data_IF_566599590542
#
_entry.id   IF_566599590542
#
_cell.length_a   1.000
_cell.length_b   1.000
_cell.length_c   1.000
_cell.angle_alpha   90.00
_cell.angle_beta   90.00
_cell.angle_gamma   90.00
#
_symmetry.space_group_name_H-M   'P 1'
#
loop_
_entity.id
_entity.type
_entity.pdbx_description
1 polymer ?
#
# COMPACT_ATOMS: atom_id res chain seq x y z
N UNK A 1 -6.00 -3.73 -30.18
CA UNK A 1 -4.55 -3.92 -30.39
C UNK A 1 -4.07 -5.05 -29.35
N UNK A 2 -3.50 -6.01 -29.36
CA UNK A 2 -3.01 -6.99 -28.96
C UNK A 2 -2.60 -6.09 -27.65
N UNK A 3 -2.71 -7.20 -26.56
CA UNK A 3 -2.72 -6.72 -24.87
C UNK A 3 -1.11 -7.09 -24.83
N UNK A 4 -0.59 -7.40 -25.49
CA UNK A 4 1.01 -7.53 -25.60
C UNK A 4 1.78 -5.59 -25.54
N UNK A 5 1.26 -5.02 -26.57
CA UNK A 5 1.53 -4.04 -27.26
C UNK A 5 1.42 -2.79 -26.16
N UNK A 6 0.24 -3.05 -25.52
CA UNK A 6 -0.44 -2.12 -24.36
C UNK A 6 0.24 -2.83 -23.12
N UNK A 7 0.81 -3.51 -22.90
CA UNK A 7 1.84 -4.01 -22.02
C UNK A 7 3.36 -3.65 -22.45
N UNK A 8 3.80 -3.77 -23.47
CA UNK A 8 5.31 -2.90 -23.99
C UNK A 8 5.22 -1.15 -24.25
N UNK A 9 4.13 -0.99 -24.46
CA UNK A 9 4.54 0.70 -24.05
C UNK A 9 3.81 1.33 -22.56
N UNK A 10 2.82 0.69 -21.75
CA UNK A 10 3.12 0.54 -20.56
C UNK A 10 4.44 0.42 -19.58
N UNK A 11 5.49 -0.54 -19.77
CA UNK A 11 6.48 -0.66 -19.16
C UNK A 11 7.54 0.40 -19.43
N UNK A 12 7.30 1.00 -20.98
CA UNK A 12 8.42 2.14 -21.89
C UNK A 12 8.06 3.24 -20.84
N UNK A 13 6.54 3.47 -20.34
CA UNK A 13 5.84 4.59 -19.92
C UNK A 13 6.68 4.72 -18.55
N UNK A 14 6.00 4.07 -17.89
CA UNK A 14 6.64 3.48 -16.04
C UNK A 14 8.27 4.23 -16.24
N UNK A 15 9.09 3.53 -17.48
CA UNK A 15 10.49 3.73 -17.27
C UNK A 15 10.87 5.66 -17.13
N UNK A 16 10.00 5.74 -18.47
CA UNK A 16 9.99 7.45 -18.65
C UNK A 16 9.40 8.41 -17.41
N UNK A 17 8.42 8.01 -17.03
CA UNK A 17 8.04 8.73 -15.70
C UNK A 17 9.06 8.61 -14.96
N UNK A 18 9.67 7.57 -14.42
CA UNK A 18 10.50 7.15 -13.06
C UNK A 18 11.89 8.15 -13.76
N UNK A 19 12.51 8.59 -15.07
CA UNK A 19 13.53 9.17 -15.49
C UNK A 19 13.44 10.60 -15.00
N UNK A 20 11.62 10.96 -15.13
CA UNK A 20 11.62 12.29 -14.91
C UNK A 20 11.20 12.69 -13.30
N UNK A 21 12.22 11.82 -12.60
CA UNK A 21 12.03 12.08 -11.51
C UNK A 21 10.86 11.71 -10.48
N UNK A 22 9.54 11.53 -11.27
CA UNK A 22 8.33 11.09 -10.25
C UNK A 22 8.80 9.97 -9.45
N UNK A 23 8.27 9.99 -8.21
CA UNK A 23 8.03 8.61 -7.13
C UNK A 23 7.43 7.77 -7.85
N UNK A 24 8.37 6.88 -7.69
CA UNK A 24 7.83 5.63 -8.50
C UNK A 24 5.94 4.88 -8.01
N UNK A 25 5.73 5.54 -7.14
CA UNK A 25 3.99 5.21 -6.40
C UNK A 25 3.51 5.74 -7.88
N UNK A 26 3.52 7.35 -7.78
CA UNK A 26 2.94 7.70 -8.71
C UNK A 26 2.91 7.13 -10.07
N UNK A 27 4.03 7.08 -10.92
CA UNK A 27 3.71 6.60 -12.09
C UNK A 27 3.43 5.06 -12.41
N UNK A 28 3.75 4.20 -11.10
CA UNK A 28 3.20 2.56 -10.96
C UNK A 28 1.43 3.16 -10.61
N UNK A 29 0.81 3.79 -10.04
CA UNK A 29 -0.15 4.31 -10.32
C UNK A 29 -1.19 5.00 -11.83
N UNK A 30 -0.43 5.45 -12.09
CA UNK A 30 -0.86 6.10 -13.27
C UNK A 30 -1.25 5.23 -14.40
N UNK A 31 -0.30 4.46 -15.24
CA UNK A 31 0.06 3.50 -15.61
C UNK A 31 -1.00 2.45 -15.42
N UNK A 32 -0.47 1.81 -13.98
CA UNK A 32 -1.44 0.62 -13.97
C UNK A 32 -2.99 1.14 -14.04
N UNK A 33 -3.55 2.52 -13.38
CA UNK A 33 -4.95 2.61 -13.89
C UNK A 33 -5.67 3.61 -15.16
N UNK A 34 -4.47 3.69 -15.94
CA UNK A 34 -4.40 3.65 -17.12
C UNK A 34 -4.47 2.85 -18.46
N UNK A 35 -3.83 1.87 -17.72
CA UNK A 35 -3.48 0.64 -19.01
C UNK A 35 -4.69 -0.37 -18.38
N UNK A 36 -5.16 -0.45 -17.19
CA UNK A 36 -6.26 -0.84 -17.22
C UNK A 36 -8.05 -1.07 -17.56
N UNK A 37 -7.74 0.22 -17.31
CA UNK A 37 -8.76 1.10 -17.95
C UNK A 37 -8.83 1.16 -19.76
N UNK A 38 -7.65 0.95 -20.41
CA UNK A 38 -7.68 0.38 -21.46
C UNK A 38 -8.10 -0.92 -22.17
N UNK A 39 -7.68 -1.76 -21.10
CA UNK A 39 -8.34 -3.34 -21.14
C UNK A 39 -9.19 -4.07 -21.12
N UNK A 40 -9.84 -3.52 -19.41
CA UNK A 40 -11.08 -4.01 -18.78
C UNK A 40 -11.65 -2.87 -18.93
N UNK A 41 -11.92 -1.88 -19.10
CA UNK A 41 -12.99 -0.36 -19.15
C UNK A 41 -12.27 0.33 -17.80
N UNK A 42 -12.91 1.92 -17.96
CA UNK A 42 -12.82 2.47 -16.65
C UNK A 42 -13.58 2.21 -15.35
N UNK A 43 -14.74 1.56 -15.83
CA UNK A 43 -15.41 0.76 -14.30
C UNK A 43 -14.58 0.00 -13.60
N UNK A 44 -14.08 -0.91 -14.14
CA UNK A 44 -13.20 -2.06 -13.77
C UNK A 44 -12.08 -1.50 -13.29
N UNK A 45 -10.96 -0.70 -13.72
CA UNK A 45 -10.16 -0.11 -13.50
C UNK A 45 -10.45 1.21 -12.52
N UNK A 46 -11.30 1.67 -11.91
CA UNK A 46 -11.48 2.73 -10.66
C UNK A 46 -12.03 1.31 -9.41
N UNK A 47 -12.68 -0.04 -10.16
CA UNK A 47 -13.32 -0.67 -8.67
C UNK A 47 -12.27 -1.44 -8.58
N UNK A 48 -10.83 -1.75 -9.33
CA UNK A 48 -9.93 -2.73 -9.03
C UNK A 48 -9.60 -1.85 -8.00
N UNK A 49 -9.18 -0.36 -8.29
CA UNK A 49 -8.01 0.90 -7.50
C UNK A 49 -8.87 0.72 -6.01
N UNK A 50 -10.12 0.93 -5.98
CA UNK A 50 -10.79 1.25 -4.60
C UNK A 50 -10.74 -0.29 -3.98
N UNK A 51 -10.74 -1.54 -4.36
CA UNK A 51 -10.94 -2.55 -3.86
C UNK A 51 -8.92 -3.11 -3.16
N UNK A 52 -8.46 -2.63 -3.78
CA UNK A 52 -7.17 -3.09 -3.68
C UNK A 52 -6.10 -1.91 -2.63
N UNK A 53 -6.66 -0.18 -2.68
CA UNK A 53 -6.64 0.31 -1.51
C UNK A 53 -7.28 -0.07 -0.20
N UNK A 54 -8.25 -0.55 -0.17
CA UNK A 54 -9.01 -1.05 0.69
C UNK A 54 -8.47 -2.43 1.78
N UNK A 55 -8.45 -3.31 0.34
CA UNK A 55 -7.39 -4.46 1.20
C UNK A 55 -6.19 -4.51 1.84
N UNK A 56 -5.35 -3.39 1.38
CA UNK A 56 -4.26 -2.48 1.87
C UNK A 56 -4.03 -1.84 3.38
N UNK A 57 -5.15 -1.25 3.24
CA UNK A 57 -5.46 -0.50 4.51
C UNK A 57 -6.33 -1.50 5.76
N UNK A 58 -6.95 -2.33 5.76
CA UNK A 58 -7.59 -3.27 6.03
C UNK A 58 -6.64 -4.11 6.31
N UNK A 59 -5.58 -4.43 5.90
CA UNK A 59 -4.17 -5.19 6.24
C UNK A 59 -3.87 -5.60 7.48
N UNK A 60 -4.57 -6.71 8.36
CA UNK A 60 -4.49 -6.93 9.46
C UNK A 60 -3.08 -7.41 10.31
N UNK A 61 -1.86 -6.71 9.96
CA UNK A 61 -0.94 -6.97 10.03
C UNK A 61 -0.66 -5.28 10.56
N UNK A 62 -1.33 -4.33 9.63
CA UNK A 62 -0.98 -3.07 10.79
C UNK A 62 -1.89 -2.95 11.99
N UNK A 63 -2.80 -3.69 12.21
CA UNK A 63 -3.49 -3.80 13.86
C UNK A 63 -2.47 -4.20 14.55
N UNK A 64 -1.37 -4.92 14.32
CA UNK A 64 -0.26 -5.32 15.24
C UNK A 64 0.44 -3.95 15.86
N UNK A 65 0.66 -3.03 15.29
CA UNK A 65 1.49 -1.76 15.47
C UNK A 65 0.82 -0.82 16.70
N UNK A 66 -0.63 -0.66 16.76
CA UNK A 66 -1.65 0.02 17.60
C UNK A 66 -2.09 -1.34 18.59
N UNK A 67 -1.95 -1.94 18.70
CA UNK A 67 -1.89 -3.21 19.55
C UNK A 67 -0.92 -3.16 21.06
N UNK A 68 0.46 -3.39 19.68
CA UNK A 68 1.53 -2.87 20.75
C UNK A 68 2.07 -1.84 21.33
N UNK A 69 1.45 -0.78 20.89
CA UNK A 69 1.30 0.68 21.54
C UNK A 69 0.38 0.81 22.60
N UNK A 70 -0.63 0.15 22.51
CA UNK A 70 -1.45 -0.33 23.69
C UNK A 70 -1.42 -1.00 24.97
N UNK A 71 -0.67 -2.38 24.27
CA UNK A 71 0.06 -3.14 25.34
C UNK A 71 1.22 -2.18 26.17
N UNK A 72 1.65 -1.64 25.60
CA UNK A 72 3.20 -1.10 26.00
C UNK A 72 2.84 0.68 27.26
N UNK A 73 1.56 1.16 26.87
CA UNK A 73 0.78 2.32 28.24
C UNK A 73 0.23 1.72 29.29
N UNK A 74 -0.52 0.16 28.57
CA UNK A 74 -1.82 -0.38 29.44
C UNK A 74 -0.26 -1.40 31.08
N UNK A 75 0.60 -1.85 30.07
CA UNK A 75 1.64 -1.90 30.94
C UNK A 75 3.02 -1.07 31.54
N UNK A 76 2.93 0.34 31.32
CA UNK A 76 3.59 1.72 31.87
C UNK A 76 2.47 1.93 33.10
N UNK A 77 1.17 1.79 32.83
CA UNK A 77 0.61 2.89 33.55
C UNK A 77 -0.09 1.57 35.12
N UNK A 78 -0.26 0.23 34.67
CA UNK A 78 0.00 -0.43 35.72
C UNK A 78 0.94 -0.77 36.48
N UNK A 79 2.59 0.16 36.52
CA UNK A 79 2.95 -0.01 37.41
C UNK A 79 3.86 -1.42 37.61
N UNK A 80 3.60 -2.45 35.52
CA UNK A 80 4.44 -3.59 35.68
C UNK A 80 6.10 -3.22 35.39
N UNK A 81 6.13 -2.58 35.07
CA UNK A 81 7.47 -1.92 34.46
C UNK A 81 8.54 -1.63 35.95
N UNK A 82 7.52 -1.23 36.79
CA UNK A 82 8.40 -0.69 38.09
C UNK A 82 8.14 -1.88 39.00
N UNK A 83 7.11 -2.79 39.18
CA UNK A 83 7.19 -4.35 39.75
C UNK A 83 8.24 -5.31 39.13
N UNK A 84 8.26 -5.26 37.68
CA UNK A 84 9.25 -5.74 37.23
C UNK A 84 11.09 -5.95 37.68
N UNK A 85 11.27 -4.50 37.77
CA UNK A 85 12.52 -3.59 38.54
C UNK A 85 12.71 -3.94 40.06
N UNK A 86 11.64 -3.98 40.70
CA UNK A 86 11.34 -4.43 42.09
C UNK A 86 11.54 -5.72 42.76
N UNK A 87 11.17 -6.80 41.55
CA UNK A 87 11.41 -7.85 41.68
C UNK A 87 12.94 -8.70 41.24
N UNK A 88 13.73 -7.70 40.49
CA UNK A 88 15.13 -8.32 40.14
C UNK A 88 16.08 -7.55 41.00
#
# INVERSE_FOLDING_TARGET
MDPVYIGIAGTVLVLVLMSLRLPVAFAMMFVGLVGHGILDGWSSAFSTFITETWSTTTYYELVVIPMFVMMGNVASMSGMSRDLYNAA
#
